data_IF_687525691901
#
_entry.id   IF_687525691901
#
_cell.length_a   1.000
_cell.length_b   1.000
_cell.length_c   1.000
_cell.angle_alpha   90.00
_cell.angle_beta   90.00
_cell.angle_gamma   90.00
#
_symmetry.space_group_name_H-M   'P 1'
#
loop_
_entity.id
_entity.type
_entity.pdbx_description
1 polymer ?
#
# COMPACT_ATOMS: atom_id res chain seq x y z
N UNK A 1 0.64 29.16 39.99
CA UNK A 1 2.13 28.66 40.13
C UNK A 1 2.65 28.76 38.40
N UNK A 2 3.39 29.07 38.62
CA UNK A 2 4.13 29.47 37.71
C UNK A 2 4.14 28.64 36.43
N UNK A 3 4.25 29.84 34.84
CA UNK A 3 4.67 28.93 33.45
C UNK A 3 5.43 28.43 33.62
N UNK A 4 6.29 26.95 33.20
CA UNK A 4 7.37 26.47 33.64
C UNK A 4 8.41 26.76 32.30
N UNK A 5 9.46 27.22 32.68
CA UNK A 5 10.31 27.68 31.75
C UNK A 5 10.26 26.47 30.91
N UNK A 6 10.37 27.61 29.50
CA UNK A 6 10.83 27.07 27.89
C UNK A 6 11.78 25.68 28.05
N UNK A 7 11.58 24.88 28.19
CA UNK A 7 12.20 23.13 27.60
C UNK A 7 13.13 23.55 26.35
N UNK A 8 14.52 23.70 25.90
CA UNK A 8 15.21 23.97 25.06
C UNK A 8 15.48 22.82 24.53
N UNK A 9 15.43 22.92 22.92
CA UNK A 9 15.48 21.25 21.94
C UNK A 9 16.35 20.26 22.52
N UNK A 10 17.34 20.49 23.18
CA UNK A 10 18.36 19.93 23.75
C UNK A 10 17.98 18.88 24.91
N UNK A 11 17.30 19.69 25.73
CA UNK A 11 16.30 19.05 26.96
C UNK A 11 15.43 18.23 26.51
N UNK A 12 14.24 18.34 25.39
CA UNK A 12 13.43 17.98 24.82
C UNK A 12 13.58 16.86 24.58
N UNK A 13 14.86 16.72 23.60
CA UNK A 13 15.55 15.63 23.25
C UNK A 13 15.66 14.15 23.94
N UNK A 14 16.54 14.85 25.37
CA UNK A 14 16.80 14.21 26.25
C UNK A 14 15.60 13.50 27.19
N UNK A 15 14.18 14.21 27.25
CA UNK A 15 13.29 13.81 27.61
C UNK A 15 12.29 13.09 27.02
N UNK A 16 12.16 12.77 25.99
CA UNK A 16 11.73 11.83 24.75
C UNK A 16 12.56 10.58 24.95
N UNK A 17 13.72 10.17 25.76
CA UNK A 17 14.54 9.04 25.43
C UNK A 17 14.61 8.53 27.11
N UNK A 18 14.23 9.76 27.69
CA UNK A 18 13.58 9.05 29.61
C UNK A 18 13.21 7.50 29.65
N UNK A 19 13.02 7.52 30.89
CA UNK A 19 12.29 5.93 30.73
C UNK A 19 10.73 6.19 30.18
N UNK A 20 9.97 5.48 30.03
CA UNK A 20 8.84 5.38 29.15
C UNK A 20 7.52 6.16 29.73
N UNK A 21 7.67 6.27 30.98
CA UNK A 21 6.56 6.76 31.39
C UNK A 21 6.90 8.41 31.38
N UNK A 22 7.58 8.73 31.37
CA UNK A 22 8.61 10.37 31.49
C UNK A 22 8.42 10.42 30.21
N UNK A 23 8.97 9.84 29.12
CA UNK A 23 9.10 9.67 27.60
C UNK A 23 7.73 10.22 26.86
N UNK A 24 6.77 9.21 27.22
CA UNK A 24 5.21 9.62 26.98
C UNK A 24 5.21 10.97 27.54
N UNK A 25 4.83 11.09 28.80
CA UNK A 25 4.41 12.93 29.05
C UNK A 25 5.21 14.17 28.05
N UNK A 26 6.96 14.08 28.06
CA UNK A 26 7.33 14.71 27.10
C UNK A 26 7.11 14.75 25.52
N UNK A 27 6.92 13.47 24.94
CA UNK A 27 6.20 13.41 23.78
C UNK A 27 4.78 14.25 23.63
N UNK A 28 3.81 14.03 24.67
CA UNK A 28 2.82 14.89 24.81
C UNK A 28 2.68 16.48 24.71
N UNK A 29 3.51 16.44 25.51
CA UNK A 29 3.93 18.36 26.11
C UNK A 29 4.23 18.49 24.23
N UNK A 30 5.13 18.29 23.81
CA UNK A 30 5.59 18.70 22.85
C UNK A 30 4.55 18.82 21.52
N UNK A 31 3.32 17.49 21.48
CA UNK A 31 2.64 17.44 20.27
C UNK A 31 1.98 18.91 20.06
N UNK A 32 1.19 18.85 22.14
CA UNK A 32 0.56 19.71 22.10
C UNK A 32 1.14 21.34 21.97
N UNK A 33 2.35 21.43 22.21
CA UNK A 33 3.03 22.50 22.14
C UNK A 33 2.75 22.85 20.43
N UNK A 34 3.22 22.10 19.39
CA UNK A 34 3.29 22.35 18.05
C UNK A 34 1.95 22.51 17.36
N UNK A 35 0.41 21.51 17.95
CA UNK A 35 -0.57 21.85 17.82
C UNK A 35 -1.18 23.55 18.25
N UNK A 36 -0.82 23.62 19.18
CA UNK A 36 -1.36 25.11 19.75
C UNK A 36 -0.26 26.24 18.60
N UNK A 37 0.73 25.98 18.47
CA UNK A 37 1.21 27.10 17.01
C UNK A 37 0.86 26.93 15.85
N UNK A 38 0.20 25.49 15.39
CA UNK A 38 -0.88 25.53 14.57
C UNK A 38 -2.11 25.94 14.34
N UNK A 39 -2.48 25.77 15.77
CA UNK A 39 -4.06 26.50 15.95
C UNK A 39 -4.22 27.69 15.57
N UNK A 40 -3.00 28.19 16.20
CA UNK A 40 -2.64 29.89 16.13
C UNK A 40 -2.46 30.43 14.74
N UNK A 41 -1.99 29.93 13.70
CA UNK A 41 -2.14 30.47 12.76
C UNK A 41 -3.68 29.92 11.61
N UNK A 42 -3.68 31.11 10.55
CA UNK A 42 -4.45 30.61 9.34
C UNK A 42 -4.29 29.24 9.24
N UNK A 43 -5.77 28.17 8.69
CA UNK A 43 -5.84 27.49 8.06
C UNK A 43 -4.48 27.16 6.40
N UNK A 44 -4.42 25.60 6.87
CA UNK A 44 -3.35 25.08 6.22
C UNK A 44 -2.81 26.14 4.56
N UNK A 45 -3.66 26.14 3.96
CA UNK A 45 -3.56 26.58 2.23
C UNK A 45 -3.79 27.86 2.39
N UNK A 46 -4.14 28.63 3.52
CA UNK A 46 -4.04 30.44 3.48
C UNK A 46 -3.08 31.25 4.38
N UNK A 47 -2.14 30.26 4.71
CA UNK A 47 -0.99 30.88 5.45
C UNK A 47 0.12 31.72 4.27
N UNK A 48 0.63 32.97 4.88
CA UNK A 48 1.58 33.79 4.05
C UNK A 48 2.71 32.71 4.14
N UNK A 49 4.28 32.69 3.46
CA UNK A 49 5.31 32.36 3.50
C UNK A 49 5.82 32.21 4.78
N UNK A 50 5.88 33.39 5.32
CA UNK A 50 6.63 33.14 7.07
C UNK A 50 5.24 32.17 8.22
N UNK A 51 4.28 32.38 7.78
CA UNK A 51 3.25 31.09 8.37
C UNK A 51 3.66 30.22 8.13
N UNK A 52 3.91 29.78 7.01
CA UNK A 52 4.01 28.42 6.20
C UNK A 52 5.56 28.03 7.13
N UNK A 53 6.62 28.91 7.04
CA UNK A 53 7.80 28.37 7.88
C UNK A 53 8.08 28.51 9.04
N UNK A 54 7.09 29.05 10.07
CA UNK A 54 6.35 28.94 11.23
C UNK A 54 5.78 27.15 11.42
N UNK A 55 4.74 26.96 11.13
CA UNK A 55 4.07 25.84 10.79
C UNK A 55 5.09 24.58 10.42
N UNK A 56 6.12 24.80 10.14
CA UNK A 56 6.87 23.80 9.27
C UNK A 56 8.24 23.46 10.41
N UNK A 57 8.54 24.61 11.14
CA UNK A 57 9.71 24.36 12.45
C UNK A 57 9.01 23.70 13.67
N UNK A 58 7.65 24.03 13.97
CA UNK A 58 7.16 23.42 14.96
C UNK A 58 7.06 21.78 14.83
N UNK A 59 6.25 21.78 13.20
CA UNK A 59 6.15 20.21 13.26
C UNK A 59 7.36 19.29 12.98
N UNK A 60 8.50 20.02 12.46
CA UNK A 60 9.66 19.07 12.34
C UNK A 60 10.42 19.25 14.09
N UNK A 61 9.90 20.03 14.86
CA UNK A 61 10.49 19.79 15.81
C UNK A 61 9.63 18.64 16.78
N UNK A 62 8.42 18.85 16.52
CA UNK A 62 7.59 17.59 17.04
C UNK A 62 7.78 16.07 16.52
N UNK A 63 7.92 16.11 15.31
CA UNK A 63 8.52 14.84 14.17
C UNK A 63 9.84 14.38 15.24
N UNK A 64 10.96 15.31 15.03
CA UNK A 64 11.94 14.95 15.51
C UNK A 64 12.23 14.93 16.79
N UNK A 65 11.21 15.01 17.64
CA UNK A 65 11.09 14.65 19.04
C UNK A 65 10.34 12.76 18.56
N UNK A 66 9.27 12.29 18.15
CA UNK A 66 8.61 11.06 17.60
C UNK A 66 9.53 10.20 17.59
N UNK A 67 10.73 10.86 16.50
CA UNK A 67 11.69 9.94 16.08
C UNK A 67 12.56 9.32 16.86
N UNK A 68 13.23 10.07 18.07
CA UNK A 68 13.86 10.03 19.14
C UNK A 68 13.10 9.47 20.13
N UNK A 69 11.57 9.47 20.34
CA UNK A 69 10.72 8.54 21.29
C UNK A 69 10.98 6.97 20.80
N UNK A 70 10.75 6.78 19.76
CA UNK A 70 10.49 5.61 19.20
C UNK A 70 12.37 5.10 18.50
N UNK A 71 12.73 5.36 18.29
CA UNK A 71 14.55 5.18 18.28
C UNK A 71 14.65 4.36 19.56
N UNK A 72 14.19 5.29 21.23
CA UNK A 72 14.31 4.57 22.08
C UNK A 72 13.27 3.76 22.69
N UNK A 73 12.53 3.27 22.41
CA UNK A 73 11.16 3.06 22.82
C UNK A 73 10.34 1.99 21.78
N UNK A 74 10.62 1.77 20.73
CA UNK A 74 9.36 1.20 19.72
C UNK A 74 9.02 0.01 20.09
N UNK A 75 9.99 -1.08 20.78
CA UNK A 75 9.67 -2.47 20.70
C UNK A 75 8.61 -2.50 22.43
N UNK A 76 9.24 -1.54 23.37
CA UNK A 76 8.17 -0.92 24.72
C UNK A 76 7.04 -0.99 23.76
N UNK A 77 6.68 -0.02 22.70
CA UNK A 77 5.51 0.85 22.59
C UNK A 77 4.67 -0.52 22.02
N UNK A 78 5.55 -0.83 20.98
CA UNK A 78 4.36 -2.17 20.10
C UNK A 78 4.23 -3.43 21.24
N UNK A 79 5.12 -3.48 22.15
CA UNK A 79 4.34 -4.76 23.09
C UNK A 79 3.33 -3.98 24.27
N UNK A 80 3.26 -2.87 24.43
CA UNK A 80 1.85 -2.25 24.96
C UNK A 80 0.91 -2.69 23.90
N UNK A 81 1.25 -1.88 22.70
CA UNK A 81 0.11 -2.04 21.94
C UNK A 81 -0.89 -3.20 21.38
N UNK A 82 0.17 -4.59 21.91
CA UNK A 82 -0.08 -5.27 20.93
C UNK A 82 0.05 -6.86 22.29
N UNK A 83 -0.04 -6.31 23.68
CA UNK A 83 0.20 -7.70 24.60
C UNK A 83 0.69 -8.27 24.68
N UNK A 84 1.90 -7.78 24.60
CA UNK A 84 3.40 -8.64 24.71
C UNK A 84 3.67 -9.34 22.91
N UNK A 85 2.85 -9.23 22.14
CA UNK A 85 2.90 -9.78 20.63
C UNK A 85 1.98 -10.96 20.54
N UNK A 86 0.78 -10.67 21.98
CA UNK A 86 -0.45 -12.22 21.64
C UNK A 86 -1.45 -11.37 20.69
N UNK A 87 -1.66 -10.27 20.75
CA UNK A 87 -2.87 -9.63 19.57
C UNK A 87 -1.85 -8.91 18.20
N UNK A 88 -2.68 -9.68 17.53
CA UNK A 88 -2.09 -9.45 15.95
C UNK A 88 -3.07 -8.43 15.47
N UNK A 89 -2.60 -7.05 15.88
CA UNK A 89 -3.33 -5.62 15.19
C UNK A 89 -2.56 -5.53 13.94
N UNK A 90 -3.58 -5.03 13.15
CA UNK A 90 -3.34 -4.81 11.40
C UNK A 90 -3.15 -3.57 11.38
N UNK A 91 -2.73 -2.89 10.05
CA UNK A 91 -1.86 -1.58 10.40
C UNK A 91 -3.05 -0.29 10.64
N UNK A 92 -4.57 -0.19 10.60
CA UNK A 92 -5.49 0.76 10.84
C UNK A 92 -5.32 0.65 12.29
N UNK A 93 -5.90 -0.51 13.11
CA UNK A 93 -6.10 -1.08 14.41
C UNK A 93 -4.67 -0.58 15.38
N UNK A 94 -3.49 -0.89 14.80
CA UNK A 94 -2.10 -0.28 15.49
C UNK A 94 -2.20 0.85 15.46
N UNK A 95 -2.54 2.06 14.33
CA UNK A 95 -2.22 3.29 14.82
C UNK A 95 -3.65 4.10 15.58
N UNK A 96 -4.60 3.10 15.42
CA UNK A 96 -5.93 3.76 16.10
C UNK A 96 -5.47 3.54 17.89
N UNK A 97 -4.58 2.47 18.31
CA UNK A 97 -4.38 1.70 19.46
C UNK A 97 -3.31 2.91 19.77
N UNK A 98 -2.47 3.16 19.32
CA UNK A 98 -1.21 3.98 19.40
C UNK A 98 -1.41 5.60 19.20
N UNK A 99 -2.48 6.01 18.49
CA UNK A 99 -2.82 7.53 19.21
C UNK A 99 -3.71 7.31 20.46
N UNK A 100 -4.33 6.54 20.95
CA UNK A 100 -5.11 6.29 22.10
C UNK A 100 -4.24 6.34 23.40
N UNK A 101 -2.97 5.43 23.49
CA UNK A 101 -2.48 5.10 24.43
C UNK A 101 -1.15 5.83 24.45
N UNK A 102 -0.50 6.43 23.15
CA UNK A 102 0.40 7.43 23.38
C UNK A 102 -0.20 8.61 22.38
N UNK A 103 -0.91 9.37 23.33
CA UNK A 103 -1.42 11.11 23.06
C UNK A 103 -0.24 11.69 22.43
N UNK A 104 -0.06 12.42 20.55
CA UNK A 104 0.94 13.00 20.39
C UNK A 104 1.71 12.19 19.51
N UNK A 105 1.51 10.93 19.74
CA UNK A 105 2.73 9.79 18.79
C UNK A 105 2.17 9.70 17.07
N UNK A 106 0.99 9.71 17.05
CA UNK A 106 0.45 9.53 15.85
C UNK A 106 -1.02 10.27 15.81
N UNK A 107 -1.36 11.08 15.08
CA UNK A 107 -2.57 11.52 14.82
C UNK A 107 -4.04 10.97 15.39
N UNK A 108 -4.71 11.64 16.23
CA UNK A 108 -6.27 11.31 16.54
C UNK A 108 -7.20 10.69 15.63
N UNK A 109 -7.78 10.24 15.81
CA UNK A 109 -9.43 9.70 14.97
C UNK A 109 -9.65 11.18 14.29
N UNK A 110 -10.14 12.18 15.22
CA UNK A 110 -10.97 13.58 14.89
C UNK A 110 -9.58 14.31 14.00
N UNK A 111 -8.12 14.20 14.46
CA UNK A 111 -7.38 14.70 13.45
C UNK A 111 -7.53 14.36 12.39
N UNK A 112 -7.23 13.13 11.94
CA UNK A 112 -7.38 12.08 10.43
C UNK A 112 -8.61 12.78 9.98
N UNK A 113 -9.76 12.85 10.17
CA UNK A 113 -10.91 13.02 9.53
C UNK A 113 -11.42 14.47 9.62
N UNK A 114 -10.59 15.20 10.14
CA UNK A 114 -10.37 16.51 10.01
C UNK A 114 -9.15 16.73 8.85
N UNK A 115 -8.49 16.48 8.58
CA UNK A 115 -7.60 15.92 7.21
C UNK A 115 -7.98 15.51 6.42
N UNK A 116 -8.92 14.66 6.00
CA UNK A 116 -9.77 13.71 5.06
C UNK A 116 -10.68 14.45 4.34
N UNK A 117 -11.20 15.67 4.92
CA UNK A 117 -12.20 16.40 4.82
C UNK A 117 -11.51 17.86 3.89
N UNK A 118 -10.20 17.65 3.82
CA UNK A 118 -9.46 18.48 2.99
C UNK A 118 -8.83 18.40 1.96
N UNK A 119 -8.61 18.99 0.58
CA UNK A 119 -7.84 18.68 -0.23
C UNK A 119 -6.20 18.53 -0.19
N UNK A 120 -6.09 17.99 -0.25
CA UNK A 120 -4.47 17.32 -0.42
C UNK A 120 -3.37 18.42 0.02
N UNK A 121 -3.60 19.32 -0.68
CA UNK A 121 -2.94 20.94 -0.58
C UNK A 121 -3.22 21.70 0.43
N UNK A 122 -4.06 21.41 1.21
CA UNK A 122 -4.67 22.90 2.40
C UNK A 122 -4.73 21.11 3.44
N UNK A 123 -3.73 20.09 3.84
CA UNK A 123 -4.00 19.12 4.74
C UNK A 123 -2.33 19.49 5.53
N UNK A 124 -2.55 19.20 6.76
CA UNK A 124 -1.38 19.66 7.73
C UNK A 124 0.18 18.85 7.96
N UNK A 125 -0.29 17.09 7.39
CA UNK A 125 0.65 16.35 7.01
C UNK A 125 0.66 15.69 8.62
N UNK A 126 -0.36 15.05 8.95
CA UNK A 126 -0.50 14.37 10.02
C UNK A 126 -0.26 13.10 9.44
N UNK A 127 -0.20 12.23 8.43
CA UNK A 127 0.04 10.94 7.95
C UNK A 127 1.24 10.93 8.21
N UNK A 128 2.00 12.04 7.91
CA UNK A 128 3.92 12.05 7.84
C UNK A 128 4.53 10.75 9.47
N UNK A 129 3.59 11.82 10.46
CA UNK A 129 3.40 11.36 11.85
C UNK A 129 2.94 9.36 12.18
N UNK A 130 2.22 8.85 11.40
CA UNK A 130 1.98 7.42 10.99
C UNK A 130 3.57 7.13 10.21
N UNK A 131 3.80 7.77 9.53
CA UNK A 131 4.78 7.04 8.33
C UNK A 131 6.18 6.73 9.78
N UNK A 132 6.39 8.47 10.27
CA UNK A 132 7.53 7.34 11.57
C UNK A 132 7.10 6.78 11.96
N UNK A 133 6.50 6.34 12.40
CA UNK A 133 5.78 4.88 13.60
C UNK A 133 5.89 3.69 12.87
N UNK A 134 5.32 3.27 11.49
CA UNK A 134 5.54 2.35 10.57
C UNK A 134 7.31 2.03 10.28
N UNK A 135 7.79 3.33 9.95
CA UNK A 135 9.10 3.25 10.02
C UNK A 135 10.31 2.04 11.48
N UNK A 136 9.64 3.01 12.16
CA UNK A 136 10.66 2.43 13.48
C UNK A 136 9.80 0.99 13.79
N UNK A 137 8.47 0.81 13.41
CA UNK A 137 8.17 -0.48 13.86
C UNK A 137 8.41 -1.77 12.91
N UNK A 138 8.43 -1.12 11.64
CA UNK A 138 9.08 -1.86 10.54
C UNK A 138 10.46 -2.37 10.36
N UNK A 139 11.19 -1.06 11.37
CA UNK A 139 12.83 -1.04 10.90
C UNK A 139 12.73 -2.13 12.66
N UNK A 140 12.55 -2.50 13.46
CA UNK A 140 12.24 -3.28 14.71
C UNK A 140 12.46 -5.01 13.99
N UNK A 141 13.12 -5.85 14.33
CA UNK A 141 13.33 -7.05 14.17
C UNK A 141 12.03 -7.49 14.43
N UNK A 142 12.01 -7.53 15.99
CA UNK A 142 10.48 -8.19 16.23
C UNK A 142 9.48 -7.90 16.36
N UNK A 143 9.26 -6.67 16.25
CA UNK A 143 7.82 -6.03 16.13
C UNK A 143 7.28 -5.86 14.79
N UNK A 144 8.61 -5.10 13.80
CA UNK A 144 8.27 -5.57 12.07
C UNK A 144 8.16 -6.53 11.66
N UNK A 145 8.43 -8.42 12.00
CA UNK A 145 7.83 -9.17 11.43
C UNK A 145 6.53 -9.76 12.43
N UNK A 146 6.31 -9.06 13.53
CA UNK A 146 4.82 -9.10 14.29
C UNK A 146 3.78 -8.67 13.29
N UNK A 147 4.29 -7.53 12.73
CA UNK A 147 3.07 -6.58 12.04
C UNK A 147 3.35 -7.42 10.96
N UNK A 148 3.71 -7.56 10.16
CA UNK A 148 4.12 -8.24 8.70
C UNK A 148 2.97 -9.63 8.88
N UNK A 149 3.13 -10.31 9.80
CA UNK A 149 2.16 -11.62 9.88
C UNK A 149 1.44 -11.17 10.58
N UNK A 150 0.94 -9.88 11.12
CA UNK A 150 -0.96 -9.67 11.59
C UNK A 150 -1.41 -9.25 10.04
N UNK A 151 -0.68 -8.65 9.10
CA UNK A 151 -1.24 -8.13 7.79
C UNK A 151 -1.65 -9.37 6.77
N UNK A 152 -0.39 -10.20 7.08
CA UNK A 152 -0.81 -11.78 5.98
C UNK A 152 -1.83 -12.69 6.88
N UNK A 153 -2.23 -12.26 7.85
CA UNK A 153 -3.65 -12.99 8.72
C UNK A 153 -5.23 -12.65 7.57
N UNK A 154 -6.13 -13.68 7.59
CA UNK A 154 -7.20 -13.30 6.83
C UNK A 154 -7.95 -12.10 6.87
N UNK A 155 -8.36 -11.54 6.57
CA UNK A 155 -9.34 -10.22 6.56
C UNK A 155 -10.72 -10.87 7.40
N UNK A 156 -11.13 -10.03 8.32
CA UNK A 156 -12.54 -10.35 8.81
C UNK A 156 -13.63 -10.64 7.99
N UNK A 157 -13.77 -9.43 6.93
CA UNK A 157 -15.09 -9.23 6.10
C UNK A 157 -14.37 -10.47 5.06
N UNK A 158 -13.02 -11.33 4.71
CA UNK A 158 -13.15 -12.58 3.59
C UNK A 158 -13.15 -13.98 4.57
N UNK A 159 -13.36 -13.79 5.87
CA UNK A 159 -14.03 -14.88 6.85
C UNK A 159 -15.50 -14.90 7.21
N UNK A 160 -15.86 -14.03 6.75
CA UNK A 160 -17.46 -13.57 6.93
C UNK A 160 -18.08 -14.18 5.79
N UNK A 161 -17.26 -13.93 4.12
CA UNK A 161 -17.74 -14.17 3.11
C UNK A 161 -17.21 -15.45 2.60
N UNK A 162 -16.30 -16.04 3.19
CA UNK A 162 -15.77 -17.24 2.86
C UNK A 162 -17.10 -18.82 2.86
N UNK A 163 -17.44 -18.86 3.99
CA UNK A 163 -19.09 -20.05 3.52
C UNK A 163 -19.91 -20.02 1.95
N UNK A 164 -19.89 -18.53 1.94
CA UNK A 164 -21.10 -18.32 1.02
C UNK A 164 -20.34 -18.47 -0.96
N UNK A 165 -18.81 -17.88 -0.69
CA UNK A 165 -17.97 -18.12 -1.59
C UNK A 165 -17.50 -20.08 -1.59
N UNK A 166 -17.32 -20.61 -0.94
CA UNK A 166 -16.56 -21.79 -1.08
C UNK A 166 -18.23 -22.76 -1.66
N UNK A 167 -19.35 -22.56 -1.46
CA UNK A 167 -20.62 -22.88 -1.91
C UNK A 167 -20.73 -22.68 -2.92
N UNK A 168 -21.31 -20.90 -3.50
CA UNK A 168 -21.07 -20.45 -4.53
C UNK A 168 -19.99 -20.64 -5.69
N UNK A 169 -18.98 -20.57 -5.36
CA UNK A 169 -17.92 -20.06 -5.60
C UNK A 169 -17.77 -18.72 -6.33
N UNK A 170 -18.44 -17.23 -5.97
CA UNK A 170 -18.85 -16.67 -6.55
C UNK A 170 -19.10 -15.64 -5.44
N UNK A 171 -18.53 -14.42 -5.78
CA UNK A 171 -18.73 -12.82 -4.74
C UNK A 171 -18.84 -11.83 -5.80
N UNK A 172 -19.11 -10.85 -5.18
CA UNK A 172 -19.45 -9.33 -5.89
C UNK A 172 -18.90 -8.74 -5.01
N UNK A 173 -18.12 -7.85 -4.92
CA UNK A 173 -17.13 -6.87 -3.61
C UNK A 173 -17.67 -5.06 -4.19
N UNK A 174 -17.50 -4.82 -5.10
CA UNK A 174 -18.10 -3.86 -5.60
C UNK A 174 -16.74 -3.25 -6.64
N UNK A 175 -15.70 -2.84 -6.41
CA UNK A 175 -14.40 -2.95 -7.55
C UNK A 175 -14.01 -4.10 -8.39
N UNK A 176 -13.98 -5.39 -7.38
CA UNK A 176 -13.63 -7.10 -7.74
C UNK A 176 -14.49 -7.67 -8.02
N UNK A 177 -15.07 -8.52 -8.90
CA UNK A 177 -15.67 -9.94 -8.97
C UNK A 177 -15.01 -11.11 -8.75
N UNK A 178 -15.10 -11.74 -7.71
CA UNK A 178 -14.30 -13.78 -7.95
C UNK A 178 -15.55 -14.39 -8.25
N UNK A 179 -14.70 -15.20 -9.20
CA UNK A 179 -15.25 -16.44 -9.54
C UNK A 179 -15.01 -17.89 -9.52
N UNK A 180 -15.03 -18.82 -9.04
CA UNK A 180 -14.08 -20.25 -8.75
C UNK A 180 -14.73 -21.18 -9.86
N UNK A 181 -14.12 -21.10 -11.47
CA UNK A 181 -14.03 -21.76 -12.18
C UNK A 181 -12.95 -23.49 -12.13
N UNK A 182 -13.48 -24.27 -12.23
CA UNK A 182 -12.82 -25.62 -11.80
C UNK A 182 -12.02 -25.59 -10.73
N UNK A 183 -10.62 -25.42 -10.86
CA UNK A 183 -9.99 -25.27 -9.58
C UNK A 183 -9.41 -23.62 -9.91
N UNK A 184 -9.35 -22.65 -10.47
CA UNK A 184 -9.31 -21.23 -10.61
C UNK A 184 -10.47 -20.13 -9.93
N UNK A 185 -9.47 -19.23 -8.84
CA UNK A 185 -10.66 -18.57 -8.44
C UNK A 185 -9.74 -17.23 -9.68
N UNK A 186 -10.97 -16.65 -10.33
CA UNK A 186 -11.28 -15.54 -11.20
C UNK A 186 -10.92 -14.40 -10.41
N UNK A 187 -10.58 -13.41 -10.51
CA UNK A 187 -10.64 -11.76 -9.58
C UNK A 187 -10.37 -10.88 -11.31
N UNK A 188 -11.70 -10.64 -11.48
CA UNK A 188 -12.02 -9.25 -12.17
C UNK A 188 -12.24 -8.17 -11.57
N UNK A 189 -10.87 -6.82 -11.89
CA UNK A 189 -11.11 -5.84 -12.00
C UNK A 189 -12.23 -4.77 -12.61
N UNK A 190 -13.42 -4.44 -11.68
CA UNK A 190 -14.75 -3.98 -12.14
C UNK A 190 -15.10 -2.77 -12.44
N UNK A 191 -14.08 -1.62 -12.05
CA UNK A 191 -14.38 -0.69 -12.45
C UNK A 191 -14.67 -0.07 -13.92
N UNK A 192 -15.18 -0.12 -14.43
CA UNK A 192 -15.89 -0.17 -15.82
C UNK A 192 -15.75 1.56 -16.54
N UNK A 193 -16.16 2.33 -14.84
CA UNK A 193 -16.21 3.68 -15.52
C UNK A 193 -15.10 4.44 -15.16
N UNK A 194 -13.68 3.92 -14.40
CA UNK A 194 -12.59 4.46 -14.54
C UNK A 194 -11.47 3.59 -14.44
N UNK A 195 -11.44 2.74 -15.65
CA UNK A 195 -10.17 2.18 -15.88
C UNK A 195 -9.51 1.40 -14.93
N UNK A 196 -10.49 0.47 -13.69
CA UNK A 196 -9.96 0.90 -12.98
C UNK A 196 -8.58 0.66 -11.93
N UNK A 197 -8.81 2.48 -12.02
CA UNK A 197 -8.21 3.49 -11.29
C UNK A 197 -8.43 2.91 -9.72
N UNK A 198 -7.21 3.21 -8.80
CA UNK A 198 -6.98 2.43 -7.75
C UNK A 198 -7.69 3.09 -6.70
N UNK A 199 -8.00 2.65 -5.33
CA UNK A 199 -8.23 3.73 -4.42
C UNK A 199 -8.23 2.93 -3.04
N UNK A 200 -8.61 2.94 -1.65
CA UNK A 200 -8.54 2.14 -0.73
C UNK A 200 -9.72 1.48 -0.96
N UNK A 201 -11.24 1.75 -1.38
CA UNK A 201 -12.18 0.30 -1.56
C UNK A 201 -11.70 -0.47 -2.76
N UNK A 202 -10.92 -0.21 -3.75
CA UNK A 202 -10.47 -1.47 -4.73
C UNK A 202 -9.26 -2.06 -4.03
N UNK A 203 -8.19 -1.48 -2.63
CA UNK A 203 -7.51 -2.06 -2.16
C UNK A 203 -8.09 -2.72 -1.21
N UNK A 204 -9.30 -2.76 -0.56
CA UNK A 204 -10.18 -3.51 0.53
C UNK A 204 -10.49 -4.89 -0.08
N UNK A 205 -11.08 -4.27 -1.54
CA UNK A 205 -12.16 -5.79 -2.19
C UNK A 205 -11.05 -6.52 -2.78
N UNK A 206 -9.94 -6.12 -2.98
CA UNK A 206 -8.71 -6.70 -4.07
C UNK A 206 -8.41 -7.76 -2.52
N UNK A 207 -8.25 -7.15 -1.28
CA UNK A 207 -7.61 -8.36 -0.37
C UNK A 207 -8.78 -9.06 0.31
N UNK A 208 -9.79 -8.76 0.26
CA UNK A 208 -11.04 -10.02 0.67
C UNK A 208 -11.01 -10.78 -0.86
N UNK A 209 -10.87 -10.43 -1.46
CA UNK A 209 -10.37 -11.66 -2.79
C UNK A 209 -9.58 -12.41 -3.20
N UNK A 210 -8.49 -12.11 -2.40
CA UNK A 210 -7.23 -12.36 -2.61
C UNK A 210 -7.53 -13.55 -1.24
N UNK A 211 -7.65 -13.54 -0.02
CA UNK A 211 -7.73 -13.79 0.73
C UNK A 211 -8.87 -15.40 0.86
N UNK A 212 -9.90 -14.50 0.17
CA UNK A 212 -11.35 -16.18 -0.59
C UNK A 212 -10.46 -16.76 -1.13
N UNK A 213 -9.49 -16.44 -2.38
CA UNK A 213 -8.77 -17.27 -3.10
C UNK A 213 -7.79 -18.15 -2.52
N UNK A 214 -7.28 -18.15 -1.63
CA UNK A 214 -6.39 -18.73 -0.80
C UNK A 214 -6.59 -19.52 0.15
N UNK A 215 -8.12 -18.74 0.86
CA UNK A 215 -8.91 -19.52 2.17
C UNK A 215 -9.72 -21.13 1.62
N UNK A 216 -10.31 -20.78 0.15
CA UNK A 216 -11.16 -21.44 -0.73
C UNK A 216 -10.39 -23.13 -0.68
N UNK A 217 -10.90 -24.65 -0.32
CA UNK A 217 -10.37 -25.34 -0.67
C UNK A 217 -10.36 -26.04 -1.96
N UNK A 218 -11.23 -25.47 -2.93
CA UNK A 218 -11.93 -25.54 -3.88
C UNK A 218 -10.39 -24.84 -5.08
N UNK A 219 -10.08 -24.27 -4.50
CA UNK A 219 -9.51 -23.09 -5.25
C UNK A 219 -7.81 -23.46 -4.94
N UNK A 220 -7.13 -23.82 -6.66
CA UNK A 220 -5.64 -23.99 -6.77
C UNK A 220 -4.90 -23.50 -7.80
N UNK A 221 -5.37 -22.30 -8.13
CA UNK A 221 -5.00 -21.59 -8.98
C UNK A 221 -5.22 -19.85 -8.86
N UNK A 222 -4.86 -18.94 -8.82
CA UNK A 222 -5.49 -17.85 -8.81
C UNK A 222 -5.59 -16.57 -10.20
N UNK A 223 -6.34 -15.97 -10.92
CA UNK A 223 -6.12 -15.14 -11.94
C UNK A 223 -6.64 -13.52 -11.27
N UNK A 224 -5.67 -12.97 -11.75
CA UNK A 224 -5.84 -11.42 -11.72
C UNK A 224 -6.17 -10.89 -13.47
N UNK A 225 -7.28 -10.41 -13.85
CA UNK A 225 -7.51 -9.98 -15.29
C UNK A 225 -8.40 -8.41 -15.22
N UNK A 226 -8.49 -7.57 -16.04
CA UNK A 226 -9.06 -6.03 -16.01
C UNK A 226 -10.68 -6.86 -16.42
N UNK A 227 -11.80 -6.75 -16.29
CA UNK A 227 -13.09 -6.71 -16.60
C UNK A 227 -13.27 -5.83 -17.96
N UNK A 228 -14.47 -5.41 -18.60
CA UNK A 228 -14.99 -4.72 -19.69
C UNK A 228 -15.14 -3.39 -19.04
N UNK A 229 -14.82 -2.47 -20.03
CA UNK A 229 -15.05 -1.19 -19.80
C UNK A 229 -16.38 -0.28 -19.93
N UNK A 230 -17.17 0.49 -19.62
CA UNK A 230 -18.24 1.35 -19.75
C UNK A 230 -17.62 2.57 -20.43
N UNK A 231 -16.65 2.98 -20.04
CA UNK A 231 -16.42 4.37 -20.20
C UNK A 231 -16.02 4.48 -22.07
N UNK A 232 -16.67 5.66 -22.88
CA UNK A 232 -16.37 5.80 -24.17
C UNK A 232 -15.49 5.52 -25.14
N UNK A 233 -14.63 5.80 -24.66
CA UNK A 233 -12.72 5.63 -25.26
C UNK A 233 -13.01 4.25 -25.44
N UNK A 234 -13.23 3.06 -24.16
CA UNK A 234 -12.98 1.82 -24.00
C UNK A 234 -14.04 0.70 -24.04
N UNK A 235 -15.09 1.61 -24.66
CA UNK A 235 -16.39 0.74 -24.55
C UNK A 235 -16.48 -1.02 -25.10
N UNK A 236 -16.68 -1.59 -24.72
CA UNK A 236 -16.39 -3.27 -25.19
C UNK A 236 -15.00 -3.67 -24.97
N UNK A 237 -14.41 -2.72 -24.28
CA UNK A 237 -12.80 -3.34 -24.50
C UNK A 237 -12.91 -3.84 -22.95
N UNK A 238 -11.91 -4.77 -22.36
CA UNK A 238 -10.99 -5.47 -21.65
C UNK A 238 -9.51 -4.33 -21.00
N UNK A 239 -9.21 -3.45 -19.77
CA UNK A 239 -8.50 -2.94 -19.41
C UNK A 239 -7.99 -3.25 -18.33
N UNK A 240 -6.51 -3.90 -17.67
CA UNK A 240 -6.09 -4.51 -16.78
C UNK A 240 -5.92 -3.08 -15.57
N UNK A 241 -5.36 -1.89 -16.03
CA UNK A 241 -5.29 -0.79 -14.90
C UNK A 241 -4.79 0.42 -15.23
N UNK A 242 -5.49 1.50 -15.12
CA UNK A 242 -4.44 2.70 -14.92
C UNK A 242 -4.00 4.02 -13.85
N UNK A 243 -3.95 2.39 -12.79
CA UNK A 243 -2.84 2.82 -12.03
C UNK A 243 -3.90 3.86 -10.61
N UNK A 244 -3.00 4.43 -10.65
CA UNK A 244 -3.42 5.52 -8.58
C UNK A 244 -4.46 6.05 -9.35
N UNK A 245 -5.83 6.20 -8.52
CA UNK A 245 -7.09 7.55 -8.88
C UNK A 245 -6.29 8.46 -8.42
N UNK A 246 -5.76 9.46 -9.50
CA UNK A 246 -5.40 10.98 -9.02
C UNK A 246 -6.32 11.84 -9.02
N UNK A 247 -7.67 11.76 -9.19
CA UNK A 247 -8.63 12.69 -8.54
C UNK A 247 -8.69 11.94 -6.97
N UNK A 248 -8.74 11.35 -6.62
CA UNK A 248 -8.75 10.86 -5.37
C UNK A 248 -7.29 11.33 -4.48
N UNK A 249 -6.47 11.16 -4.84
CA UNK A 249 -4.63 11.33 -4.97
C UNK A 249 -5.05 12.92 -4.28
N UNK A 250 -5.52 14.10 -5.54
CA UNK A 250 -5.57 15.20 -5.05
C UNK A 250 -6.85 15.81 -4.42
N UNK A 251 -7.75 15.11 -4.09
CA UNK A 251 -8.66 15.19 -3.12
C UNK A 251 -8.37 14.93 -2.13
N UNK A 252 -7.48 14.37 -1.86
CA UNK A 252 -6.58 13.88 -0.46
C UNK A 252 -7.09 12.57 -0.05
N UNK A 253 -8.27 11.69 -0.68
CA UNK A 253 -8.79 10.57 -0.33
C UNK A 253 -7.49 9.13 -0.59
N UNK A 254 -6.26 9.13 -0.95
CA UNK A 254 -5.70 8.43 -0.41
C UNK A 254 -5.13 8.33 0.69
N UNK A 255 -4.85 7.41 1.19
CA UNK A 255 -4.62 6.83 2.86
C UNK A 255 -2.85 6.98 2.84
N UNK A 256 -2.12 7.25 3.33
CA UNK A 256 -0.72 6.24 3.59
C UNK A 256 -0.97 4.67 4.09
N UNK A 257 -1.92 4.79 5.00
CA UNK A 257 -2.20 3.47 5.89
C UNK A 257 -3.34 2.60 5.17
N UNK A 258 -4.34 3.56 5.54
CA UNK A 258 -5.84 2.06 4.41
C UNK A 258 -5.04 1.96 3.02
N UNK A 259 -4.70 2.33 2.05
CA UNK A 259 -4.22 2.41 0.51
C UNK A 259 -2.49 1.94 0.47
N UNK A 260 -2.04 2.94 0.45
CA UNK A 260 -0.03 3.02 -0.02
C UNK A 260 0.28 1.52 1.49
N UNK A 261 0.37 1.85 2.35
CA UNK A 261 1.11 0.83 2.84
C UNK A 261 0.12 -0.85 3.27
N UNK A 262 -1.45 -0.48 3.22
CA UNK A 262 -2.09 -1.98 3.24
C UNK A 262 -2.10 -2.39 2.13
N UNK A 263 -2.18 -1.61 0.62
CA UNK A 263 -1.98 -3.08 -0.43
C UNK A 263 -0.62 -3.51 -0.36
N UNK A 264 0.75 -2.81 -0.13
CA UNK A 264 1.88 -3.45 -0.11
C UNK A 264 2.19 -4.60 1.02
N UNK A 265 1.62 -4.75 2.36
CA UNK A 265 1.99 -5.42 3.21
C UNK A 265 0.77 -6.57 3.71
N UNK A 266 -0.74 -6.01 2.65
CA UNK A 266 -2.02 -7.05 3.03
C UNK A 266 -1.77 -7.65 1.53
N UNK A 267 -2.43 -7.32 -0.01
CA UNK A 267 -2.87 -8.29 -0.31
C UNK A 267 -1.77 -8.71 -1.50
N UNK A 268 -0.71 -7.60 -1.77
CA UNK A 268 0.01 -7.73 -2.57
C UNK A 268 1.68 -8.80 -2.09
N UNK A 269 1.51 -8.53 -0.54
CA UNK A 269 2.72 -9.70 0.34
C UNK A 269 1.70 -10.78 0.22
N UNK A 270 0.20 -11.16 0.62
CA UNK A 270 -0.20 -12.34 0.12
C UNK A 270 -0.50 -13.07 -0.85
N UNK A 271 -0.36 -12.39 -2.12
CA UNK A 271 -0.04 -12.82 -3.60
C UNK A 271 0.94 -13.83 -3.25
N UNK A 272 2.01 -13.05 -3.18
CA UNK A 272 3.24 -13.74 -2.91
C UNK A 272 3.92 -14.69 -1.94
N UNK A 273 3.19 -14.56 -0.71
CA UNK A 273 3.22 -15.52 0.62
C UNK A 273 2.31 -16.46 0.92
N UNK A 274 1.08 -16.25 0.72
CA UNK A 274 -0.24 -16.35 1.12
C UNK A 274 -0.02 -15.94 2.15
N UNK A 275 -0.99 -16.55 2.68
CA UNK A 275 -1.90 -16.05 4.70
C UNK A 275 -1.44 -16.80 5.65
N UNK A 276 -1.25 -16.47 6.70
CA UNK A 276 -1.27 -16.91 8.10
C UNK A 276 -2.19 -17.77 8.59
N UNK A 277 -2.17 -18.77 8.70
CA UNK A 277 -3.32 -19.44 9.16
C UNK A 277 -3.25 -20.31 10.57
N UNK A 278 -3.41 -20.39 11.63
CA UNK A 278 -3.71 -20.75 12.55
C UNK A 278 -4.48 -22.61 12.89
N UNK A 279 -3.40 -23.37 11.77
CA UNK A 279 -3.18 -24.56 11.99
C UNK A 279 -2.17 -25.46 12.14
N UNK A 280 -2.31 -26.10 13.54
CA UNK A 280 -1.49 -26.92 14.17
C UNK A 280 -0.93 -28.25 13.01
N UNK A 281 -1.77 -29.03 12.21
CA UNK A 281 -1.51 -29.52 10.91
C UNK A 281 -0.50 -29.43 10.05
N UNK A 282 -0.33 -27.72 10.18
CA UNK A 282 0.32 -27.33 9.26
C UNK A 282 1.67 -27.01 9.62
N UNK A 283 2.46 -28.17 10.37
CA UNK A 283 4.02 -27.44 11.11
C UNK A 283 4.57 -27.44 10.09
N UNK A 284 4.91 -27.88 9.17
CA UNK A 284 5.93 -28.01 7.73
C UNK A 284 5.78 -26.01 7.42
N UNK A 285 4.60 -25.48 7.81
CA UNK A 285 4.18 -23.94 7.06
C UNK A 285 2.89 -23.61 7.50
N UNK A 286 3.78 -21.87 7.83
CA UNK A 286 2.74 -20.98 8.65
C UNK A 286 1.50 -21.11 7.76
N UNK A 287 1.50 -20.76 6.61
CA UNK A 287 0.70 -19.89 4.89
C UNK A 287 0.29 -21.25 4.57
N UNK A 288 -0.99 -20.67 4.06
CA UNK A 288 -1.09 -21.14 2.78
C UNK A 288 -1.21 -20.36 1.58
N UNK A 289 -0.40 -20.66 0.67
CA UNK A 289 -0.15 -20.08 -0.69
C UNK A 289 -0.31 -21.02 -2.25
N UNK A 290 -0.76 -20.15 -3.09
CA UNK A 290 -1.57 -20.63 -4.46
C UNK A 290 -0.66 -19.45 -5.12
N UNK A 291 -0.68 -20.54 -6.42
CA UNK A 291 0.24 -19.55 -7.73
C UNK A 291 -1.00 -18.93 -8.28
N UNK A 292 -0.40 -17.46 -9.29
CA UNK A 292 -1.25 -16.94 -9.57
C UNK A 292 -0.40 -16.06 -10.73
N UNK A 293 -1.77 -16.27 -12.21
CA UNK A 293 -1.62 -15.62 -12.91
C UNK A 293 -2.01 -14.29 -13.31
N UNK A 294 -1.26 -13.75 -13.81
CA UNK A 294 -2.24 -12.21 -14.53
C UNK A 294 -2.69 -12.17 -16.22
N UNK A 295 -3.26 -11.20 -16.60
CA UNK A 295 -3.91 -11.11 -17.60
C UNK A 295 -4.11 -9.48 -17.77
N UNK A 296 -3.08 -9.10 -19.37
CA UNK A 296 -2.89 -8.00 -19.29
C UNK A 296 -3.70 -7.43 -20.93
N UNK A 297 -4.71 -7.11 -20.63
CA UNK A 297 -4.93 -6.25 -21.83
C UNK A 297 -5.48 -4.83 -21.91
N UNK A 298 -5.18 -4.21 -23.10
CA UNK A 298 -5.13 -2.62 -23.33
C UNK A 298 -3.69 -2.18 -22.49
N UNK A 299 -3.65 -1.78 -21.20
CA UNK A 299 -2.34 -1.36 -20.29
C UNK A 299 -2.49 -2.05 -18.80
N UNK A 300 -0.72 -2.21 -18.20
CA UNK A 300 -0.76 -1.80 -16.57
C UNK A 300 -0.31 -0.54 -16.54
N UNK A 301 -0.70 0.70 -15.97
CA UNK A 301 0.25 1.78 -15.21
C UNK A 301 0.44 1.63 -13.72
N UNK A 302 1.17 2.38 -13.58
CA UNK A 302 1.49 2.46 -12.37
C UNK A 302 1.03 1.91 -10.99
N UNK A 303 0.16 1.63 -10.08
CA UNK A 303 -0.09 0.36 -9.20
C UNK A 303 -0.21 -0.46 -10.20
N UNK A 304 -0.87 -0.83 -11.44
CA UNK A 304 -1.46 -1.85 -11.98
C UNK A 304 -0.43 -2.90 -12.31
N UNK A 305 1.15 -1.71 -12.93
CA UNK A 305 2.45 -2.58 -13.51
C UNK A 305 3.17 -3.57 -12.41
N UNK A 306 3.06 -2.53 -10.74
CA UNK A 306 3.41 -3.11 -9.74
C UNK A 306 2.96 -4.39 -9.65
N UNK A 307 1.98 -4.90 -9.92
CA UNK A 307 1.58 -5.79 -9.51
C UNK A 307 1.83 -6.76 -10.28
N UNK A 308 2.32 -6.84 -11.64
CA UNK A 308 3.11 -8.22 -12.30
C UNK A 308 4.31 -8.32 -11.65
N UNK A 309 4.78 -7.49 -10.84
CA UNK A 309 6.08 -8.46 -10.03
C UNK A 309 5.58 -9.61 -9.25
N UNK A 310 4.94 -10.04 -8.68
CA UNK A 310 4.07 -10.73 -7.34
C UNK A 310 3.43 -11.91 -7.70
N UNK A 311 3.23 -12.18 -9.55
CA UNK A 311 2.70 -13.42 -10.29
C UNK A 311 3.50 -14.18 -10.59
N UNK A 312 3.61 -15.40 -10.59
CA UNK A 312 4.48 -16.61 -11.12
C UNK A 312 3.85 -16.69 -12.75
N UNK A 313 2.77 -15.87 -13.29
CA UNK A 313 2.53 -16.09 -14.45
C UNK A 313 2.38 -14.96 -15.50
N UNK A 314 2.93 -13.73 -15.91
CA UNK A 314 1.91 -12.60 -16.76
C UNK A 314 1.95 -13.34 -18.33
N UNK A 315 0.52 -12.74 -18.63
CA UNK A 315 -0.09 -13.00 -20.23
C UNK A 315 -0.03 -11.72 -20.60
N UNK A 316 0.09 -10.59 -21.70
CA UNK A 316 -0.32 -9.82 -22.30
C UNK A 316 -1.00 -9.88 -23.50
N UNK A 317 -1.88 -9.22 -23.99
CA UNK A 317 -2.24 -8.61 -25.38
C UNK A 317 -1.31 -7.91 -25.97
N UNK A 318 -1.01 -8.24 -26.95
CA UNK A 318 0.21 -7.68 -28.03
C UNK A 318 -0.06 -6.57 -28.35
N UNK A 319 -1.46 -5.60 -28.46
CA UNK A 319 -1.67 -4.37 -28.40
C UNK A 319 -1.52 -3.50 -27.11
N UNK A 320 -0.97 -4.35 -25.86
CA UNK A 320 -0.87 -3.42 -24.59
C UNK A 320 0.26 -3.07 -23.94
N UNK A 321 0.27 -1.75 -23.42
CA UNK A 321 1.19 -1.24 -23.02
C UNK A 321 1.63 -1.49 -20.85
N UNK A 322 3.23 -1.20 -20.72
CA UNK A 322 3.16 -1.40 -19.18
C UNK A 322 3.80 -0.20 -19.32
N UNK A 323 3.33 0.64 -17.88
CA UNK A 323 4.57 1.91 -17.83
C UNK A 323 4.16 2.10 -15.81
N UNK A 324 5.37 2.62 -15.12
CA UNK A 324 5.27 2.98 -13.78
C UNK A 324 5.68 4.31 -14.03
N UNK A 325 4.61 5.52 -14.14
CA UNK A 325 5.08 6.68 -14.82
C UNK A 325 5.22 7.40 -12.86
N UNK A 326 5.99 7.03 -12.26
CA UNK A 326 6.35 7.42 -10.60
C UNK A 326 7.00 9.09 -11.09
N UNK A 327 7.51 9.49 -11.30
CA UNK A 327 7.63 11.04 -11.67
C UNK A 327 6.77 11.72 -12.04
N UNK A 328 5.37 11.40 -13.01
CA UNK A 328 4.71 12.11 -13.06
C UNK A 328 3.12 12.17 -11.87
N UNK A 329 3.43 11.29 -11.39
CA UNK A 329 2.18 10.57 -10.00
C UNK A 329 2.89 11.56 -8.64
N UNK A 330 4.42 11.87 -8.78
CA UNK A 330 5.06 12.21 -7.29
C UNK A 330 5.12 11.81 -6.63
N UNK A 331 5.14 10.28 -6.26
CA UNK A 331 5.51 9.61 -5.10
C UNK A 331 6.04 8.35 -5.85
N UNK A 332 6.69 7.20 -5.00
CA UNK A 332 7.38 5.90 -4.96
C UNK A 332 6.12 5.20 -5.63
N UNK A 333 6.33 4.22 -6.38
CA UNK A 333 5.67 3.27 -7.09
C UNK A 333 5.82 2.25 -5.99
N UNK A 334 5.24 2.17 -5.24
CA UNK A 334 5.11 0.78 -3.90
C UNK A 334 6.70 0.07 -3.93
N UNK A 335 6.57 -1.21 -3.68
CA UNK A 335 7.52 -2.09 -3.93
C UNK A 335 8.40 -1.91 -5.12
N UNK A 336 7.98 -1.40 -6.48
CA UNK A 336 8.49 -1.46 -7.54
C UNK A 336 9.99 -1.45 -7.99
N UNK A 337 10.48 -0.18 -7.03
CA UNK A 337 12.06 -0.04 -6.73
C UNK A 337 12.81 -0.70 -6.43
N UNK A 338 12.28 -1.83 -5.36
CA UNK A 338 12.55 -3.25 -4.71
C UNK A 338 12.81 -4.49 -5.62
N UNK A 339 11.46 -4.59 -6.50
CA UNK A 339 11.20 -5.77 -6.98
C UNK A 339 11.84 -5.85 -8.17
N UNK A 340 11.49 -4.49 -9.40
CA UNK A 340 12.06 -4.27 -10.27
C UNK A 340 12.85 -4.52 -10.84
N UNK A 341 14.10 -3.77 -10.00
CA UNK A 341 15.98 -3.76 -9.84
C UNK A 341 16.58 -5.32 -9.91
N UNK A 342 15.93 -6.15 -8.93
CA UNK A 342 15.95 -7.43 -9.17
C UNK A 342 15.88 -8.46 -10.29
N UNK A 343 13.98 -8.50 -10.75
CA UNK A 343 13.70 -9.14 -12.09
C UNK A 343 14.19 -8.07 -13.38
N UNK A 344 14.29 -7.37 -13.71
CA UNK A 344 15.06 -6.69 -15.14
C UNK A 344 16.41 -5.95 -15.00
N UNK A 345 16.81 -5.94 -13.72
CA UNK A 345 18.17 -5.28 -13.43
C UNK A 345 18.22 -3.81 -13.55
N UNK A 346 19.43 -2.81 -12.97
CA UNK A 346 19.32 -1.54 -12.51
C UNK A 346 19.08 -0.70 -13.80
N UNK A 347 19.25 -0.81 -14.94
CA UNK A 347 19.29 -0.07 -16.02
C UNK A 347 17.96 0.04 -16.56
N UNK A 348 17.21 -0.97 -16.89
CA UNK A 348 16.05 -0.95 -16.96
C UNK A 348 14.90 -0.61 -16.07
N UNK A 349 15.00 -0.93 -14.69
CA UNK A 349 14.71 -0.17 -13.65
C UNK A 349 14.17 1.28 -13.60
N UNK A 350 15.50 1.61 -14.09
CA UNK A 350 15.75 3.12 -13.89
C UNK A 350 15.13 3.72 -15.39
N UNK A 351 15.03 3.05 -16.49
CA UNK A 351 14.29 3.71 -17.40
C UNK A 351 13.33 4.39 -17.22
N UNK A 352 12.72 2.70 -16.56
CA UNK A 352 10.92 2.80 -16.29
C UNK A 352 10.32 3.75 -14.99
N UNK A 353 11.30 3.40 -14.26
CA UNK A 353 10.80 4.36 -12.78
C UNK A 353 10.92 5.82 -12.93
N UNK A 354 12.05 6.19 -13.53
CA UNK A 354 13.09 7.50 -13.29
C UNK A 354 13.06 8.07 -14.40
N UNK A 355 12.59 7.30 -15.90
CA UNK A 355 12.98 7.96 -17.09
C UNK A 355 11.41 8.17 -17.35
N UNK A 356 10.14 7.53 -16.91
CA UNK A 356 8.77 6.94 -16.86
C UNK A 356 8.58 6.24 -18.67
N UNK A 357 8.99 5.56 -18.62
CA UNK A 357 9.29 5.22 -20.04
C UNK A 357 8.12 3.93 -20.17
N UNK A 358 7.25 4.34 -21.62
CA UNK A 358 6.30 3.21 -21.66
C UNK A 358 6.84 2.31 -22.28
N UNK A 359 6.71 0.91 -21.92
CA UNK A 359 6.38 -0.27 -22.76
C UNK A 359 5.79 -0.84 -23.24
N UNK A 360 5.99 -1.06 -24.76
CA UNK A 360 4.78 -2.05 -25.63
C UNK A 360 4.81 -3.65 -25.44
N UNK A 361 3.80 -4.62 -25.26
CA UNK A 361 4.11 -5.79 -24.99
C UNK A 361 4.77 -6.39 -26.32
N UNK A 362 4.64 -6.08 -27.37
CA UNK A 362 5.08 -6.85 -28.55
C UNK A 362 6.82 -6.40 -28.59
N UNK A 363 7.46 -5.08 -27.71
CA UNK A 363 8.84 -4.75 -27.93
C UNK A 363 9.61 -6.15 -27.11
N UNK A 364 10.91 -6.53 -27.19
CA UNK A 364 11.60 -7.47 -26.55
C UNK A 364 12.46 -7.14 -25.30
N UNK A 365 11.96 -5.55 -24.83
CA UNK A 365 12.31 -5.09 -23.42
C UNK A 365 11.00 -5.79 -22.85
N UNK A 366 9.48 -6.12 -22.90
CA UNK A 366 8.39 -6.79 -22.69
C UNK A 366 8.98 -8.14 -21.55
N UNK A 367 9.81 -8.88 -22.15
CA UNK A 367 9.91 -10.38 -21.50
C UNK A 367 10.43 -9.89 -20.39
N UNK A 368 11.02 -8.65 -20.02
CA UNK A 368 11.27 -8.72 -18.68
C UNK A 368 10.45 -8.61 -17.34
N UNK A 369 8.92 -8.66 -17.80
CA UNK A 369 7.95 -8.47 -17.09
C UNK A 369 6.29 -9.06 -17.39
N UNK A 370 6.54 -9.89 -18.96
CA UNK A 370 5.35 -10.41 -19.07
C UNK A 370 6.23 -11.37 -19.89
N UNK A 371 5.74 -13.14 -19.23
CA UNK A 371 5.73 -13.89 -20.10
C UNK A 371 5.40 -15.17 -21.38
N UNK A 372 4.38 -14.56 -21.90
CA UNK A 372 3.73 -14.68 -22.48
C UNK A 372 2.89 -13.59 -23.60
N UNK A 373 3.12 -13.23 -24.49
CA UNK A 373 2.72 -12.10 -25.39
C UNK A 373 1.74 -12.63 -26.46
N UNK A 374 0.71 -12.99 -27.14
CA UNK A 374 -0.47 -13.03 -27.68
C UNK A 374 -1.24 -12.35 -29.08
N UNK A 375 -1.62 -12.56 -29.78
CA UNK A 375 -2.39 -11.58 -29.96
C UNK A 375 -3.44 -11.21 -29.63
N UNK A 376 -4.32 -10.21 -29.11
CA UNK A 376 -5.66 -10.04 -28.32
C UNK A 376 -6.93 -11.30 -28.42
N UNK A 377 -7.13 -11.85 -29.53
CA UNK A 377 -8.45 -12.86 -29.92
C UNK A 377 -7.71 -14.46 -29.59
N UNK A 378 -6.27 -13.91 -28.91
CA UNK A 378 -5.88 -15.93 -28.58
C UNK A 378 -5.28 -15.60 -27.20
N UNK A 379 -5.59 -14.25 -26.83
CA UNK A 379 -5.61 -14.16 -24.81
C UNK A 379 -6.53 -15.35 -23.90
N UNK A 380 -7.56 -15.16 -24.31
CA UNK A 380 -8.48 -16.08 -23.85
C UNK A 380 -7.86 -17.67 -23.40
N UNK A 381 -7.77 -18.27 -25.17
CA UNK A 381 -7.05 -19.72 -24.51
C UNK A 381 -5.62 -19.33 -24.07
N UNK A 382 -4.96 -18.57 -24.08
CA UNK A 382 -3.46 -18.64 -23.37
C UNK A 382 -3.66 -18.51 -22.14
N UNK A 383 -5.02 -17.69 -21.64
CA UNK A 383 -5.12 -17.94 -19.94
C UNK A 383 -5.66 -19.34 -19.49
N UNK A 384 -6.26 -19.75 -20.22
CA UNK A 384 -6.54 -21.09 -19.81
C UNK A 384 -5.44 -22.72 -19.68
N UNK A 385 -4.50 -22.23 -20.52
CA UNK A 385 -3.75 -22.77 -21.16
C UNK A 385 -2.69 -22.57 -19.94
N UNK A 386 -2.15 -21.07 -19.23
CA UNK A 386 -1.39 -21.32 -18.18
C UNK A 386 -2.04 -21.23 -16.96
N UNK A 387 -3.69 -21.18 -16.72
CA UNK A 387 -3.84 -21.93 -15.53
C UNK A 387 -4.01 -23.10 -15.14
N UNK A 388 -4.40 -24.29 -16.54
CA UNK A 388 -4.06 -25.61 -16.52
C UNK A 388 -2.17 -25.73 -15.75
N UNK A 389 -1.15 -25.02 -16.35
CA UNK A 389 -0.11 -25.15 -16.48
C UNK A 389 0.58 -25.24 -14.78
N UNK A 390 -0.31 -23.63 -14.41
CA UNK A 390 0.20 -23.63 -12.98
C UNK A 390 -0.59 -24.31 -11.62
N UNK A 391 -0.93 -25.29 -11.79
CA UNK A 391 -2.23 -26.24 -11.19
C UNK A 391 -0.90 -27.13 -10.07
N UNK A 392 -1.75 -27.98 -8.86
CA UNK A 392 -0.81 -28.95 -8.33
C UNK A 392 -0.08 -28.50 -7.51
N UNK A 393 0.22 -29.36 -6.54
CA UNK A 393 1.24 -29.48 -5.07
C UNK A 393 2.71 -29.16 -5.27
N UNK A 394 2.89 -30.00 -6.81
CA UNK A 394 4.39 -29.47 -6.83
C UNK A 394 4.71 -27.71 -7.30
N UNK A 395 3.67 -27.62 -8.33
CA UNK A 395 4.02 -26.01 -8.13
C UNK A 395 4.22 -25.03 -6.77
N UNK A 396 3.18 -24.78 -6.29
CA UNK A 396 3.02 -24.61 -5.16
C UNK A 396 4.28 -24.15 -4.22
N UNK A 397 5.09 -25.97 -4.23
CA UNK A 397 5.88 -26.19 -3.14
C UNK A 397 7.54 -25.63 -3.87
N UNK A 398 7.34 -25.48 -5.36
CA UNK A 398 8.86 -24.53 -5.96
C UNK A 398 8.49 -23.51 -6.01
N UNK A 399 7.02 -23.50 -5.94
CA UNK A 399 6.70 -21.44 -6.06
C UNK A 399 7.04 -20.74 -4.63
N UNK A 400 7.09 -21.71 -3.53
CA UNK A 400 7.91 -20.87 -2.06
C UNK A 400 9.01 -20.87 -2.19
N UNK A 401 9.67 -21.85 -2.93
CA UNK A 401 11.01 -21.82 -2.65
C UNK A 401 11.69 -20.69 -3.72
N UNK A 402 11.12 -20.80 -4.33
CA UNK A 402 11.59 -19.28 -6.06
C UNK A 402 11.80 -18.08 -5.06
N UNK A 403 10.58 -18.19 -4.18
CA UNK A 403 10.03 -16.91 -3.80
C UNK A 403 11.10 -16.64 -2.65
N UNK A 404 11.45 -17.39 -1.71
CA UNK A 404 12.08 -17.67 -0.51
C UNK A 404 13.20 -16.98 -0.71
N UNK A 405 14.14 -17.50 -2.11
CA UNK A 405 15.23 -16.99 -2.37
C UNK A 405 15.49 -15.49 -3.78
N UNK A 406 14.17 -15.43 -3.95
CA UNK A 406 14.47 -13.79 -4.89
C UNK A 406 13.97 -12.85 -3.78
N UNK A 407 13.13 -12.79 -2.37
CA UNK A 407 12.82 -11.76 -1.69
C UNK A 407 12.43 -12.32 -0.38
N UNK A 408 13.99 -11.91 1.11
CA UNK A 408 13.80 -12.50 1.81
C UNK A 408 12.77 -11.62 2.68
N UNK A 409 12.14 -11.89 4.00
CA UNK A 409 11.40 -10.89 4.72
C UNK A 409 12.08 -10.19 5.37
N UNK A 410 13.13 -10.06 5.49
CA UNK A 410 13.74 -9.25 6.42
C UNK A 410 14.14 -8.08 5.71
N UNK A 411 14.66 -8.35 4.39
CA UNK A 411 14.89 -7.24 3.08
C UNK A 411 13.55 -6.27 2.24
N UNK A 412 12.77 -7.39 2.47
CA UNK A 412 11.13 -6.61 2.46
C UNK A 412 10.43 -5.37 3.40
N UNK A 413 10.84 -6.51 4.78
CA UNK A 413 10.85 -5.63 6.02
C UNK A 413 11.70 -3.87 6.05
N UNK A 414 12.43 -3.65 5.97
CA UNK A 414 13.55 -3.05 5.59
C UNK A 414 13.13 -1.99 4.88
N UNK A 415 12.89 -2.54 3.79
CA UNK A 415 12.31 -2.06 2.25
C UNK A 415 11.12 -0.85 2.58
N UNK A 416 10.40 -1.78 2.85
CA UNK A 416 9.05 -1.50 4.11
C UNK A 416 9.18 -0.32 4.75
N UNK A 417 9.97 0.29 5.89
CA UNK A 417 10.26 0.84 7.24
C UNK A 417 10.61 2.21 6.33
N UNK A 418 11.83 2.05 5.05
CA UNK A 418 12.25 3.15 4.39
C UNK A 418 10.67 3.99 3.76
N UNK A 419 10.16 3.14 3.16
CA UNK A 419 9.11 3.39 2.28
C UNK A 419 7.60 4.28 3.05
N UNK A 420 7.68 3.45 4.36
CA UNK A 420 6.40 3.97 5.12
C UNK A 420 6.60 5.80 5.34
N UNK A 421 8.29 6.21 5.85
CA UNK A 421 8.40 7.52 5.87
C UNK A 421 8.84 8.58 4.58
N UNK A 422 9.32 7.69 3.58
CA UNK A 422 9.79 8.17 2.58
C UNK A 422 8.36 8.61 1.92
N UNK A 423 7.77 8.00 1.77
CA UNK A 423 6.22 7.52 1.01
C UNK A 423 5.30 9.00 1.11
N UNK A 424 5.44 8.55 2.87
CA UNK A 424 4.43 10.06 3.45
C UNK A 424 5.23 11.71 3.64
N UNK A 425 6.32 11.29 3.37
CA UNK A 425 7.02 12.60 2.69
C UNK A 425 6.25 12.92 1.55
N UNK A 426 6.63 12.67 0.58
CA UNK A 426 6.22 12.66 -0.67
C UNK A 426 4.86 12.69 -0.84
N UNK A 427 3.40 12.45 -0.50
CA UNK A 427 2.68 13.10 -0.30
C UNK A 427 2.19 14.33 0.17
N UNK A 428 3.01 15.39 0.88
CA UNK A 428 3.08 15.84 1.01
C UNK A 428 4.24 17.15 0.99
N UNK A 429 5.03 16.75 -0.05
CA UNK A 429 5.95 17.61 -0.38
C UNK A 429 5.60 18.61 -1.74
N UNK A 430 6.04 19.56 -1.56
CA UNK A 430 5.94 20.94 -2.27
C UNK A 430 5.33 20.72 -3.74
N UNK A 431 6.32 19.94 -4.42
CA UNK A 431 5.99 19.31 -6.38
C UNK A 431 5.02 18.62 -6.72
N UNK A 432 4.74 17.84 -5.64
CA UNK A 432 3.56 16.76 -5.77
C UNK A 432 2.11 17.57 -5.59
N UNK A 433 2.18 18.55 -4.62
CA UNK A 433 0.89 19.26 -4.10
C UNK A 433 1.21 20.42 -5.45
N UNK A 434 2.22 21.21 -6.29
CA UNK A 434 2.14 21.73 -7.32
C UNK A 434 1.45 21.43 -8.65
N UNK A 435 1.83 20.02 -8.43
CA UNK A 435 1.25 19.17 -9.59
C UNK A 435 -0.17 18.94 -9.54
N UNK A 436 -0.71 18.23 -8.31
CA UNK A 436 -2.09 18.76 -7.70
C UNK A 436 -2.95 19.97 -7.91
N UNK A 437 -2.44 21.12 -7.71
CA UNK A 437 -2.96 22.43 -8.27
C UNK A 437 -3.04 22.25 -9.87
N UNK A 438 -1.92 22.24 -10.38
CA UNK A 438 -1.78 22.44 -12.37
C UNK A 438 -3.32 21.27 -12.58
N UNK A 439 -3.24 20.34 -12.03
CA UNK A 439 -4.47 19.47 -12.82
C UNK A 439 -5.57 19.97 -12.23
N UNK A 440 -5.61 20.41 -11.03
CA UNK A 440 -7.16 20.94 -10.95
C UNK A 440 -7.71 22.60 -11.75
N UNK A 441 -6.64 23.07 -12.10
CA UNK A 441 -7.06 24.47 -12.69
C UNK A 441 -7.33 24.15 -13.97
N UNK A 442 -6.41 22.96 -14.76
CA UNK A 442 -6.63 22.33 -16.09
C UNK A 442 -8.34 22.03 -15.97
N UNK A 443 -8.54 21.76 -15.43
CA UNK A 443 -10.16 20.87 -15.31
C UNK A 443 -11.20 22.35 -15.14
N UNK A 444 -10.83 22.92 -14.60
CA UNK A 444 -12.10 24.33 -14.48
C UNK A 444 -11.58 25.54 -15.90
N UNK A 445 -10.38 25.31 -16.75
CA UNK A 445 -10.32 25.85 -17.76
C UNK A 445 -11.17 25.24 -18.80
N UNK A 446 -11.58 23.73 -18.81
CA UNK A 446 -12.09 22.86 -19.63
C UNK A 446 -13.64 22.74 -19.43
N UNK A 447 -14.30 23.16 -18.50
CA UNK A 447 -15.79 23.30 -17.98
C UNK A 447 -16.36 24.41 -17.96
N UNK A 448 -16.03 25.39 -18.94
CA UNK A 448 -16.46 26.66 -19.31
C UNK A 448 -16.55 27.09 -20.56
#
# INVERSE_FOLDING_TARGET
MTASAIESGPQASRAVRAALPEARKALTLAAERAEAVLAALPEAGRRSPAERAAAAVAKNEARALRCGFLDAHVDAVYAELTDHGTRHLRLAELVESAAIRFPGLVPSREQLAAERSRPQAAKEGHEIDQGIFFHRVLGSHSSGRHLLDAMLRPTPRALDLLPGFTETGQADLGSVRIERRGGAARLTMCRDDCLNAEDPRQVEDMETAVDLALLDPGTEVGLVRGGVMSHPRYSGRRIFSAGINLKALHGGGISLVDFLLRRELGYIHKLLRGIVVDDPARWYSRTVEKPWVAAVDGFAIGGGAQLLLVFDHVLAASDSFLSIPAAQEGIIPGASNFRLTRVAGARFSRRLVLGGRKIWAAEPDARHLVDEVVDPAELDDAIERGLEAFRGPTITANRRMLVSAEESVDAFRLYMAEFAVQQALRMYDDDVLDKVRRFSTRKSAGSS
#
